data_IF_609092558920
#
_entry.id   IF_609092558920
#
_cell.length_a   1.000
_cell.length_b   1.000
_cell.length_c   1.000
_cell.angle_alpha   90.00
_cell.angle_beta   90.00
_cell.angle_gamma   90.00
#
_symmetry.space_group_name_H-M   'P 1'
#
loop_
_entity.id
_entity.type
_entity.pdbx_description
1 polymer ?
#
# COMPACT_ATOMS: atom_id res chain seq x y z
N UNK A 1 -17.33 4.51 -7.59
CA UNK A 1 -16.24 3.64 -7.03
C UNK A 1 -14.99 4.46 -6.69
N UNK A 2 -14.59 3.84 -5.14
CA UNK A 2 -13.58 4.87 -4.60
C UNK A 2 -12.33 4.26 -5.22
N UNK A 3 -11.41 4.70 -5.84
CA UNK A 3 -9.89 4.51 -5.66
C UNK A 3 -9.22 4.89 -5.15
N UNK A 4 -8.17 4.61 -4.56
CA UNK A 4 -6.84 4.93 -3.42
C UNK A 4 -5.45 4.81 -4.23
N UNK A 5 -4.43 5.79 -4.24
CA UNK A 5 -3.57 5.77 -4.83
C UNK A 5 -2.70 6.19 -3.75
N UNK A 6 -1.46 4.79 -3.25
CA UNK A 6 -1.00 4.92 -2.06
C UNK A 6 0.72 5.47 -2.87
N UNK A 7 1.28 6.05 -2.24
CA UNK A 7 2.70 6.35 -2.61
C UNK A 7 3.33 5.99 -1.88
N UNK A 8 4.39 5.01 -2.20
CA UNK A 8 5.39 4.95 -0.83
C UNK A 8 7.01 4.44 -1.65
N UNK A 9 7.99 4.31 -0.15
CA UNK A 9 9.19 4.39 -0.79
C UNK A 9 9.44 3.39 0.29
N UNK A 10 9.85 2.13 -0.81
CA UNK A 10 10.60 1.16 0.07
C UNK A 10 11.54 0.66 0.72
N UNK A 11 12.05 0.14 1.55
CA UNK A 11 13.09 -0.55 2.19
C UNK A 11 13.80 -1.76 1.27
N UNK A 12 15.21 -1.28 0.99
CA UNK A 12 16.09 -2.32 0.15
C UNK A 12 16.33 -3.62 1.27
N UNK A 13 15.88 -4.61 0.22
CA UNK A 13 15.56 -6.02 1.09
C UNK A 13 14.65 -6.18 0.80
N UNK A 14 13.34 -5.85 0.55
CA UNK A 14 12.10 -5.63 0.66
C UNK A 14 11.38 -6.79 -1.35
N UNK A 15 10.52 -7.41 -0.87
CA UNK A 15 9.98 -7.59 -1.97
C UNK A 15 8.39 -7.03 -2.32
N UNK A 16 8.72 -6.35 -3.12
CA UNK A 16 8.12 -5.08 -3.78
C UNK A 16 6.50 -5.68 -3.90
N UNK A 17 6.69 -7.15 -4.59
CA UNK A 17 5.60 -7.87 -4.23
C UNK A 17 4.76 -7.77 -3.13
N UNK A 18 5.53 -8.42 -2.19
CA UNK A 18 4.46 -8.61 -0.97
C UNK A 18 4.38 -7.06 -0.32
N UNK A 19 4.65 -6.02 -0.19
CA UNK A 19 5.00 -4.70 0.07
C UNK A 19 3.48 -4.46 -0.64
N UNK A 20 3.48 -5.04 -1.83
CA UNK A 20 2.30 -3.74 -2.45
C UNK A 20 1.29 -4.74 -2.03
N UNK A 21 1.02 -6.17 -1.87
CA UNK A 21 0.09 -6.79 -1.08
C UNK A 21 -0.80 -6.52 -0.26
N UNK A 22 0.27 -6.29 0.79
CA UNK A 22 0.14 -6.33 2.27
C UNK A 22 -0.77 -4.54 2.06
N UNK A 23 -0.38 -3.49 1.89
CA UNK A 23 -0.70 -2.24 1.56
C UNK A 23 -1.91 -2.29 1.02
N UNK A 24 -2.46 -3.04 -0.04
CA UNK A 24 -3.65 -2.76 -0.57
C UNK A 24 -4.44 -3.48 0.12
N UNK A 25 -4.14 -4.81 1.02
CA UNK A 25 -5.16 -5.65 2.13
C UNK A 25 -5.50 -4.82 3.27
N UNK A 26 -4.68 -3.98 3.78
CA UNK A 26 -4.36 -2.95 5.02
C UNK A 26 -5.22 -1.82 4.96
N UNK A 27 -5.16 -1.17 3.70
CA UNK A 27 -6.10 -0.18 2.88
C UNK A 27 -7.59 -0.67 2.83
N UNK A 28 -7.04 -1.74 2.08
CA UNK A 28 -9.13 -2.27 2.20
C UNK A 28 -9.78 -2.52 3.06
N UNK A 29 -9.23 -3.33 4.22
CA UNK A 29 -9.43 -3.21 4.93
C UNK A 29 -9.89 -2.06 6.36
N UNK A 30 -8.63 -1.52 6.50
CA UNK A 30 -8.86 -0.13 6.90
C UNK A 30 -10.49 1.02 6.52
N UNK A 31 -10.43 1.14 5.23
CA UNK A 31 -11.49 1.84 4.69
C UNK A 31 -13.10 1.12 5.34
N UNK A 32 -12.86 -0.54 4.90
CA UNK A 32 -14.23 -1.08 5.29
C UNK A 32 -14.60 -1.21 6.82
N UNK A 33 -13.67 -1.04 7.70
CA UNK A 33 -13.41 -0.99 9.43
C UNK A 33 -13.79 0.14 9.65
N UNK A 34 -13.32 1.15 9.21
CA UNK A 34 -13.36 2.58 9.53
C UNK A 34 -14.33 3.32 9.45
N UNK A 35 -14.56 3.27 7.87
CA UNK A 35 -15.83 4.23 7.20
C UNK A 35 -16.79 3.36 6.26
N UNK A 36 -16.97 2.02 6.61
CA UNK A 36 -18.00 1.24 6.17
C UNK A 36 -17.97 1.08 4.66
N UNK A 37 -16.85 1.80 3.95
CA UNK A 37 -16.83 2.09 2.50
C UNK A 37 -15.84 0.94 1.95
N UNK A 38 -16.16 0.17 0.82
CA UNK A 38 -15.43 -0.56 0.07
C UNK A 38 -14.02 0.41 -1.21
N UNK A 39 -12.95 -0.04 -1.16
CA UNK A 39 -12.35 0.50 -2.03
C UNK A 39 -12.06 -0.27 -3.33
N UNK A 40 -12.77 0.00 -4.77
CA UNK A 40 -12.57 -0.39 -5.93
C UNK A 40 -10.95 -0.96 -6.17
N UNK A 41 -10.61 0.19 -6.16
CA UNK A 41 -9.30 -0.07 -6.89
C UNK A 41 -8.25 0.23 -5.71
N UNK A 42 -7.05 -0.29 -4.91
CA UNK A 42 -6.00 0.61 -4.70
C UNK A 42 -4.77 0.37 -5.16
N UNK A 43 -4.03 1.62 -6.09
CA UNK A 43 -2.85 1.34 -6.78
C UNK A 43 -1.89 1.79 -5.59
N UNK A 44 -0.24 0.72 -5.75
CA UNK A 44 0.53 1.61 -4.88
C UNK A 44 1.50 1.74 -5.85
N UNK A 45 2.15 3.10 -5.68
CA UNK A 45 3.27 3.36 -6.42
C UNK A 45 4.43 3.42 -5.91
N UNK A 46 5.47 2.80 -6.11
CA UNK A 46 6.48 2.53 -5.20
C UNK A 46 7.94 3.74 -6.32
N UNK A 47 8.07 4.84 -5.54
CA UNK A 47 8.90 6.41 -5.74
C UNK A 47 10.39 5.94 -6.21
N UNK A 48 10.57 5.11 -4.72
CA UNK A 48 11.76 4.87 -4.85
C UNK A 48 12.28 3.48 -4.35
N UNK A 49 13.85 2.89 -3.53
CA UNK A 49 14.18 2.20 -2.87
C UNK A 49 15.11 3.10 -2.07
N UNK A 50 14.78 2.90 -0.84
CA UNK A 50 15.98 3.52 0.73
C UNK A 50 16.50 1.98 1.19
N UNK A 51 17.73 2.29 1.44
CA UNK A 51 18.59 1.69 2.44
C UNK A 51 18.62 2.13 4.17
N UNK A 52 17.83 1.34 4.77
CA UNK A 52 17.63 1.71 6.05
C UNK A 52 19.26 1.60 6.48
N UNK A 53 19.51 2.64 7.00
CA UNK A 53 20.86 2.10 7.88
C UNK A 53 21.00 0.91 9.30
N UNK A 54 21.74 0.41 9.59
CA UNK A 54 21.72 -0.51 10.40
C UNK A 54 21.62 0.59 11.88
#
# INVERSE_FOLDING_TARGET
GIAVDVYTIISYGTKISEVSRNVQEKVKYNLETLLGVTANSVNVFVQGVRVLPD
#
